data_IF_128208124147
#
_entry.id   IF_128208124147
#
_cell.length_a   1.000
_cell.length_b   1.000
_cell.length_c   1.000
_cell.angle_alpha   90.00
_cell.angle_beta   90.00
_cell.angle_gamma   90.00
#
_symmetry.space_group_name_H-M   'P 1'
#
loop_
_entity.id
_entity.type
_entity.pdbx_description
1 polymer ?
#
# COMPACT_ATOMS: atom_id res chain seq x y z
N UNK A 1 -20.84 -4.28 13.76
CA UNK A 1 -20.34 -2.95 13.05
C UNK A 1 -20.86 -3.05 12.08
N UNK A 2 -20.71 -2.05 10.97
CA UNK A 2 -21.93 -2.55 9.91
C UNK A 2 -20.82 -1.05 9.34
N UNK A 3 -19.70 -1.70 8.11
CA UNK A 3 -19.13 -0.84 7.11
C UNK A 3 -20.26 -0.17 6.54
N UNK A 4 -20.17 1.14 6.26
CA UNK A 4 -20.79 2.05 5.15
C UNK A 4 -19.89 2.27 4.17
N UNK A 5 -19.74 1.73 3.01
CA UNK A 5 -19.22 2.45 2.10
C UNK A 5 -19.37 3.85 1.78
N UNK A 6 -18.42 4.84 1.86
CA UNK A 6 -18.70 6.41 1.42
C UNK A 6 -18.77 6.78 0.65
N UNK A 7 -18.48 5.99 0.06
CA UNK A 7 -17.98 6.38 -1.85
C UNK A 7 -16.41 6.13 -2.23
N UNK A 8 -16.69 6.18 -3.58
CA UNK A 8 -15.33 5.71 -4.62
C UNK A 8 -15.51 6.58 -5.49
N UNK A 9 -14.40 7.87 -5.94
CA UNK A 9 -14.31 8.43 -6.42
C UNK A 9 -12.74 8.73 -7.22
N UNK A 10 -12.90 8.56 -8.94
CA UNK A 10 -11.46 8.23 -9.57
C UNK A 10 -11.30 10.44 -9.84
N UNK A 11 -9.65 10.76 -10.13
CA UNK A 11 -9.37 11.78 -10.65
C UNK A 11 -9.96 12.25 -12.01
N UNK A 12 -10.75 10.78 -12.59
CA UNK A 12 -11.47 11.72 -14.14
C UNK A 12 -12.47 12.08 -13.70
N UNK A 13 -13.72 11.74 -12.24
CA UNK A 13 -14.72 12.20 -11.76
C UNK A 13 -14.63 13.56 -11.55
N UNK A 14 -16.04 14.62 -12.16
CA UNK A 14 -16.22 16.08 -11.49
C UNK A 14 -16.35 16.13 -10.42
N UNK A 15 -15.54 15.53 -9.52
CA UNK A 15 -15.97 15.92 -8.24
C UNK A 15 -17.23 15.66 -7.69
N UNK A 16 -18.10 15.33 -8.36
CA UNK A 16 -19.56 14.26 -7.82
C UNK A 16 -19.17 12.89 -7.23
N UNK A 17 -19.17 12.89 -6.01
CA UNK A 17 -19.13 11.73 -5.00
C UNK A 17 -20.23 11.13 -5.06
N UNK A 18 -20.70 9.99 -6.23
CA UNK A 18 -21.62 9.34 -6.19
C UNK A 18 -22.73 8.19 -5.02
N UNK A 19 -23.24 8.86 -4.47
CA UNK A 19 -24.12 7.99 -3.13
C UNK A 19 -24.86 7.09 -3.82
N UNK A 20 -24.57 6.15 -2.88
CA UNK A 20 -25.35 4.60 -2.98
C UNK A 20 -26.71 4.57 -3.71
N UNK A 21 -27.34 4.39 -4.99
CA UNK A 21 -28.73 4.13 -5.57
C UNK A 21 -28.84 5.13 -6.97
N UNK A 22 -27.64 6.61 -6.96
CA UNK A 22 -27.42 7.36 -7.56
C UNK A 22 -26.88 6.50 -9.17
N UNK A 23 -27.50 7.19 -10.36
CA UNK A 23 -26.77 7.31 -11.84
C UNK A 23 -25.15 7.92 -11.81
N UNK A 24 -24.44 7.17 -12.07
CA UNK A 24 -22.53 7.50 -12.24
C UNK A 24 -23.08 8.56 -13.74
N UNK A 25 -22.60 9.62 -13.44
CA UNK A 25 -22.06 10.53 -13.69
C UNK A 25 -20.97 10.13 -15.32
N UNK A 26 -21.03 10.61 -16.67
CA UNK A 26 -20.11 10.03 -17.54
C UNK A 26 -18.77 10.32 -17.56
N UNK A 27 -18.45 9.52 -17.47
CA UNK A 27 -16.71 9.18 -17.45
C UNK A 27 -15.81 10.18 -18.76
N UNK A 28 -15.31 11.13 -18.57
CA UNK A 28 -14.14 12.20 -19.31
C UNK A 28 -13.37 11.59 -19.89
N UNK A 29 -12.81 11.30 -21.22
CA UNK A 29 -11.40 10.31 -22.06
C UNK A 29 -10.71 9.88 -21.19
N UNK A 30 -10.81 8.39 -21.94
CA UNK A 30 -10.24 6.98 -21.92
C UNK A 30 -8.63 7.36 -21.27
N UNK A 31 -7.93 8.36 -21.65
CA UNK A 31 -6.19 8.46 -21.43
C UNK A 31 -5.90 8.86 -20.63
N UNK A 32 -6.30 9.61 -19.45
CA UNK A 32 -5.56 10.50 -18.65
C UNK A 32 -5.40 9.32 -17.35
N UNK A 33 -4.38 9.20 -16.38
CA UNK A 33 -4.09 8.35 -15.84
C UNK A 33 -4.89 8.62 -14.35
N UNK A 34 -5.55 7.42 -14.27
CA UNK A 34 -6.78 8.02 -13.17
C UNK A 34 -6.00 7.16 -11.87
N UNK A 35 -6.14 8.05 -10.63
CA UNK A 35 -5.91 7.66 -9.58
C UNK A 35 -7.08 7.94 -9.17
N UNK A 36 -7.53 5.88 -8.25
CA UNK A 36 -9.00 6.11 -7.47
C UNK A 36 -8.56 6.48 -6.24
N UNK A 37 -9.74 6.93 -5.57
CA UNK A 37 -9.56 7.40 -4.17
C UNK A 37 -10.72 6.29 -3.80
N UNK A 38 -10.26 5.64 -2.50
CA UNK A 38 -11.37 4.28 -1.50
C UNK A 38 -11.13 5.34 -0.10
N UNK A 39 -12.14 5.85 0.21
CA UNK A 39 -12.36 5.68 1.58
C UNK A 39 -12.92 4.94 2.40
N UNK A 40 -12.43 4.47 3.23
CA UNK A 40 -13.23 3.61 4.51
C UNK A 40 -13.12 4.42 5.45
N UNK A 41 -14.20 4.57 6.50
CA UNK A 41 -13.78 5.52 7.81
C UNK A 41 -14.21 3.80 8.78
N UNK A 42 -13.15 3.83 9.19
CA UNK A 42 -12.46 2.80 10.52
C UNK A 42 -13.04 4.04 11.41
N UNK A 43 -13.66 3.15 12.88
CA UNK A 43 -14.27 3.61 13.58
C UNK A 43 -13.88 3.14 15.03
N UNK A 44 -13.47 3.50 15.86
CA UNK A 44 -12.56 2.74 16.93
C UNK A 44 -11.60 1.54 17.08
N UNK A 45 -10.61 2.23 17.07
CA UNK A 45 -9.48 1.24 17.65
C UNK A 45 -9.01 1.75 18.57
N UNK A 46 -9.34 0.71 20.47
CA UNK A 46 -8.56 1.36 21.16
C UNK A 46 -6.87 1.56 20.89
N UNK A 47 -6.54 2.23 21.17
CA UNK A 47 -4.69 2.00 21.50
C UNK A 47 -4.29 1.12 22.09
N UNK A 48 -3.61 -0.12 21.76
CA UNK A 48 -2.99 -0.93 22.21
C UNK A 48 -1.10 -0.57 21.54
N UNK A 49 -0.32 -0.08 22.04
CA UNK A 49 0.66 -0.23 22.11
C UNK A 49 1.22 -1.40 22.00
N UNK A 50 2.20 -1.54 21.34
CA UNK A 50 2.93 -2.35 21.15
C UNK A 50 2.66 -3.36 19.89
N UNK A 51 3.52 -2.73 18.59
CA UNK A 51 4.18 -3.84 17.70
C UNK A 51 4.79 -3.04 16.56
N UNK A 52 6.12 -3.35 16.51
CA UNK A 52 7.18 -3.10 15.46
C UNK A 52 7.57 -1.77 15.12
N UNK A 53 8.23 -1.11 16.42
CA UNK A 53 9.82 -0.40 15.62
C UNK A 53 10.63 -1.58 15.07
N UNK A 54 10.69 -1.33 13.76
CA UNK A 54 11.78 -2.03 13.07
C UNK A 54 12.83 -1.13 13.49
N UNK A 55 13.89 -2.18 14.37
CA UNK A 55 15.12 -1.89 14.84
C UNK A 55 15.74 -1.68 13.97
N UNK A 56 16.27 -0.11 13.82
CA UNK A 56 17.76 0.07 12.94
C UNK A 56 17.71 1.64 13.72
N UNK A 57 17.56 1.86 14.77
CA UNK A 57 18.67 3.21 15.52
C UNK A 57 18.86 3.06 16.56
N UNK A 58 20.07 2.48 17.12
CA UNK A 58 20.95 2.49 18.10
C UNK A 58 21.36 3.75 18.33
N UNK A 59 20.85 4.46 19.25
CA UNK A 59 21.72 5.82 19.33
C UNK A 59 22.99 5.86 19.34
N UNK A 60 23.04 7.39 18.11
CA UNK A 60 24.01 8.17 18.27
C UNK A 60 23.66 9.74 18.29
N UNK A 61 23.82 10.28 19.32
CA UNK A 61 23.82 11.85 19.20
C UNK A 61 23.58 12.34 18.94
N UNK A 62 22.15 13.21 18.62
CA UNK A 62 22.14 14.63 17.12
C UNK A 62 21.50 14.83 16.23
N UNK A 63 21.73 13.73 15.49
CA UNK A 63 20.63 13.43 14.08
C UNK A 63 18.81 13.51 14.16
N UNK A 64 18.16 13.93 13.83
CA UNK A 64 17.16 13.30 13.76
C UNK A 64 16.50 12.31 12.60
N UNK A 65 15.68 11.30 13.42
CA UNK A 65 15.17 10.15 12.64
C UNK A 65 14.59 10.30 11.23
N UNK A 66 14.72 10.05 10.89
CA UNK A 66 13.54 9.60 9.27
C UNK A 66 12.40 10.54 9.35
N UNK A 67 11.90 9.70 10.50
CA UNK A 67 10.20 9.76 10.58
C UNK A 67 10.37 11.28 11.19
N UNK A 68 10.87 11.53 12.36
CA UNK A 68 11.12 13.23 12.62
C UNK A 68 11.54 14.30 11.52
N UNK A 69 12.11 13.82 10.72
CA UNK A 69 12.06 14.85 9.45
C UNK A 69 11.03 15.00 8.50
N UNK A 70 10.20 13.65 7.99
CA UNK A 70 9.15 13.91 7.33
C UNK A 70 8.07 14.60 8.05
N UNK A 71 7.76 14.12 9.57
CA UNK A 71 6.46 14.66 10.08
C UNK A 71 6.71 16.05 10.14
N UNK A 72 7.84 16.51 10.08
CA UNK A 72 8.51 18.28 10.19
C UNK A 72 8.34 18.78 8.92
N UNK A 73 8.86 17.70 8.07
CA UNK A 73 8.09 18.65 6.48
C UNK A 73 6.48 18.20 6.02
N UNK A 74 5.87 17.59 6.71
CA UNK A 74 4.50 18.09 6.38
C UNK A 74 3.58 18.74 7.37
N UNK A 75 4.61 19.58 8.38
CA UNK A 75 4.31 20.11 9.20
C UNK A 75 4.47 21.62 8.51
N UNK A 76 5.74 21.77 7.73
CA UNK A 76 6.07 22.65 7.55
C UNK A 76 5.23 23.15 6.15
N UNK A 77 5.06 22.47 5.16
CA UNK A 77 4.39 22.56 4.36
C UNK A 77 2.98 22.79 4.57
N UNK A 78 2.08 22.46 5.64
CA UNK A 78 0.64 22.80 5.95
C UNK A 78 0.83 24.04 6.52
N UNK A 79 1.62 24.59 7.58
CA UNK A 79 2.02 25.67 8.09
C UNK A 79 2.19 26.99 6.89
N UNK A 80 2.85 26.65 5.65
CA UNK A 80 3.05 27.69 4.78
C UNK A 80 1.84 27.72 3.91
N UNK A 81 1.30 26.75 3.42
CA UNK A 81 -0.65 26.74 2.68
C UNK A 81 -1.59 27.77 3.61
N UNK A 82 -1.27 27.53 4.54
CA UNK A 82 -1.99 28.22 6.09
C UNK A 82 -2.08 29.46 6.13
N UNK A 83 -0.53 29.97 5.69
CA UNK A 83 0.46 31.66 5.72
C UNK A 83 1.29 31.85 7.44
N UNK A 84 1.00 30.43 8.13
CA UNK A 84 1.50 30.56 9.61
C UNK A 84 2.84 30.77 9.69
N UNK A 85 2.95 31.78 10.13
CA UNK A 85 4.62 31.97 10.45
C UNK A 85 5.33 30.80 11.03
N UNK A 86 6.52 30.31 10.38
CA UNK A 86 7.41 28.90 11.17
C UNK A 86 8.64 29.90 12.10
N UNK A 87 8.87 29.06 13.33
CA UNK A 87 9.32 29.19 14.44
C UNK A 87 10.69 29.49 14.01
N UNK A 88 11.05 29.19 12.88
CA UNK A 88 12.93 29.79 12.60
C UNK A 88 12.88 29.94 10.89
N UNK A 89 13.51 30.00 10.33
CA UNK A 89 13.81 29.95 8.61
C UNK A 89 14.23 28.39 8.39
N UNK A 90 15.05 27.80 9.44
CA UNK A 90 15.21 26.32 9.70
C UNK A 90 13.92 25.48 9.45
N UNK A 91 12.68 25.34 9.67
CA UNK A 91 11.57 24.81 9.65
C UNK A 91 11.09 24.87 8.51
N UNK A 92 11.14 26.02 7.19
CA UNK A 92 10.27 25.98 6.31
C UNK A 92 11.01 24.79 5.34
N UNK A 93 9.91 24.43 4.75
CA UNK A 93 9.57 23.37 3.88
C UNK A 93 11.01 23.17 2.75
N UNK A 94 11.58 24.31 2.28
CA UNK A 94 13.00 24.43 1.46
C UNK A 94 13.82 24.01 2.30
N UNK A 95 14.03 24.73 3.59
CA UNK A 95 15.42 24.45 4.47
C UNK A 95 15.66 23.07 4.85
N UNK A 96 14.31 22.25 5.29
CA UNK A 96 14.31 20.93 5.25
C UNK A 96 14.55 20.17 4.17
N UNK A 97 14.25 20.06 3.30
CA UNK A 97 14.37 19.22 1.77
C UNK A 97 15.97 19.98 1.80
N UNK A 98 16.74 20.94 1.61
CA UNK A 98 18.16 21.32 1.63
C UNK A 98 18.38 20.56 2.41
N UNK A 99 18.21 20.56 3.64
CA UNK A 99 19.27 19.60 4.43
C UNK A 99 19.18 18.06 4.95
N UNK A 100 18.36 17.40 3.79
CA UNK A 100 17.95 16.21 3.98
C UNK A 100 17.72 15.65 2.35
N UNK A 101 19.79 15.85 1.38
CA UNK A 101 19.30 14.75 0.40
C UNK A 101 18.35 13.64 -0.34
N UNK A 102 18.48 12.50 1.02
CA UNK A 102 17.53 11.65 0.78
C UNK A 102 16.47 11.54 0.33
N UNK A 103 15.61 13.21 0.75
CA UNK A 103 14.27 13.34 0.01
C UNK A 103 14.44 13.63 -1.20
N UNK A 104 15.04 13.75 -1.89
CA UNK A 104 15.07 14.01 -3.51
C UNK A 104 14.87 12.39 -4.04
N UNK A 105 15.38 11.67 -3.45
CA UNK A 105 15.13 10.21 -4.11
C UNK A 105 13.44 9.92 -4.19
N UNK A 106 13.21 9.34 -5.33
CA UNK A 106 11.54 8.70 -5.75
C UNK A 106 11.14 7.92 -4.42
N UNK A 107 9.85 8.42 -4.35
CA UNK A 107 9.38 7.93 -3.50
C UNK A 107 7.62 8.24 -3.06
N UNK A 108 6.92 7.02 -2.53
CA UNK A 108 5.60 7.56 -2.77
C UNK A 108 5.27 7.42 -1.31
N UNK A 109 3.95 8.56 -0.66
CA UNK A 109 3.74 8.37 0.61
C UNK A 109 1.77 8.57 0.79
N UNK A 110 1.67 8.27 2.05
CA UNK A 110 0.48 8.71 2.33
C UNK A 110 0.43 9.62 3.50
N UNK A 111 -0.29 10.93 3.40
CA UNK A 111 -0.23 11.75 4.56
C UNK A 111 -1.63 11.82 5.26
N UNK A 112 -1.40 11.30 6.67
CA UNK A 112 -2.77 11.28 7.31
C UNK A 112 -3.06 12.54 8.50
N UNK A 113 -4.14 13.07 8.57
CA UNK A 113 -4.45 14.16 9.50
C UNK A 113 -5.56 13.37 10.34
N UNK A 114 -5.52 13.64 12.02
CA UNK A 114 -6.20 13.32 12.72
C UNK A 114 -6.35 14.76 13.79
N UNK A 115 -7.40 14.64 13.95
CA UNK A 115 -7.72 15.81 15.31
C UNK A 115 -8.92 15.23 16.46
N UNK A 116 -8.50 15.42 17.87
CA UNK A 116 -8.62 14.45 19.05
C UNK A 116 -9.05 13.13 18.28
N UNK A 117 -8.34 12.34 17.72
CA UNK A 117 -8.37 10.55 17.22
C UNK A 117 -9.42 10.14 16.30
N UNK A 118 -9.42 11.79 15.42
CA UNK A 118 -10.74 11.40 14.08
C UNK A 118 -9.73 12.15 13.10
N UNK A 119 -10.44 11.18 11.99
CA UNK A 119 -9.74 11.51 10.35
C UNK A 119 -10.37 12.88 10.20
N UNK A 120 -9.12 13.64 9.87
CA UNK A 120 -9.36 15.08 9.53
C UNK A 120 -8.76 15.72 7.75
N UNK A 121 -8.09 14.21 7.21
CA UNK A 121 -7.72 14.50 5.99
C UNK A 121 -6.27 13.31 5.61
N UNK A 122 -6.95 12.76 4.33
CA UNK A 122 -5.69 11.38 4.01
C UNK A 122 -5.66 11.49 2.61
N UNK A 123 -4.68 11.96 2.39
CA UNK A 123 -4.27 11.88 0.56
C UNK A 123 -2.78 11.32 0.70
N UNK A 124 -2.72 10.80 -0.32
CA UNK A 124 -1.62 10.43 -0.78
C UNK A 124 -1.60 9.24 -2.53
N UNK A 125 -0.58 8.83 -2.68
CA UNK A 125 0.23 8.62 -4.19
C UNK A 125 0.25 6.52 -3.65
N UNK A 126 0.18 5.94 -4.46
CA UNK A 126 0.77 4.63 -4.64
C UNK A 126 1.81 4.02 -5.33
N UNK A 127 2.24 5.21 -6.20
CA UNK A 127 3.12 4.99 -7.24
C UNK A 127 4.09 6.20 -7.23
N UNK A 128 5.46 5.88 -6.86
CA UNK A 128 6.73 7.05 -6.86
C UNK A 128 6.84 8.04 -8.10
N UNK A 129 5.91 8.95 -8.47
CA UNK A 129 5.80 9.88 -9.72
C UNK A 129 7.25 10.96 -9.21
N UNK A 130 7.09 11.52 -8.28
CA UNK A 130 8.31 12.64 -7.81
C UNK A 130 8.84 12.06 -6.42
N UNK A 131 10.23 12.61 -6.26
CA UNK A 131 10.88 12.79 -5.05
C UNK A 131 10.04 12.79 -3.94
N UNK A 132 10.67 12.01 -2.24
CA UNK A 132 9.89 12.05 -1.50
C UNK A 132 9.49 13.15 -0.92
N UNK A 133 10.32 14.16 -0.63
CA UNK A 133 9.85 15.12 0.06
C UNK A 133 9.06 16.07 -0.50
N UNK A 134 9.06 15.84 -1.90
CA UNK A 134 8.10 16.86 -2.62
C UNK A 134 6.94 15.93 -2.48
N UNK A 135 6.79 15.00 -2.61
CA UNK A 135 5.22 13.82 -2.21
C UNK A 135 4.81 13.87 -1.08
N UNK A 136 5.39 14.17 0.45
CA UNK A 136 4.67 14.28 1.33
C UNK A 136 4.56 16.16 1.48
N UNK A 137 5.21 16.89 0.70
CA UNK A 137 4.95 18.21 1.29
C UNK A 137 3.56 18.42 0.54
N UNK A 138 3.44 17.89 -0.58
CA UNK A 138 2.41 18.56 -1.53
C UNK A 138 0.95 17.46 -0.98
N UNK A 139 0.99 16.41 -0.56
CA UNK A 139 0.10 15.59 0.08
C UNK A 139 0.34 16.03 1.32
N UNK A 140 0.87 16.48 2.19
CA UNK A 140 0.22 17.28 3.53
C UNK A 140 -0.29 18.40 3.22
N UNK A 141 -0.26 19.26 2.33
CA UNK A 141 -1.15 20.41 1.76
C UNK A 141 -2.61 19.98 1.22
N UNK A 142 -2.74 18.64 0.42
CA UNK A 142 -3.31 18.43 -0.11
C UNK A 142 -4.52 17.49 0.99
N UNK A 143 -3.92 16.36 1.63
CA UNK A 143 -4.83 15.99 3.24
C UNK A 143 -5.41 17.67 4.07
N UNK A 144 -4.63 18.44 3.81
CA UNK A 144 -5.23 19.85 4.69
C UNK A 144 -6.38 20.38 4.12
N UNK A 145 -6.06 20.75 2.65
CA UNK A 145 -7.01 21.48 2.19
C UNK A 145 -7.70 20.94 1.12
N UNK A 146 -7.35 20.26 -0.08
CA UNK A 146 -8.10 19.41 -0.96
C UNK A 146 -8.82 17.76 -0.77
N UNK A 147 -8.70 17.54 0.20
CA UNK A 147 -9.48 16.06 0.68
C UNK A 147 -10.92 16.76 0.45
N UNK A 148 -11.58 15.75 -0.61
CA UNK A 148 -13.50 16.24 -0.88
C UNK A 148 -14.09 16.05 0.62
N UNK A 149 -13.49 15.09 1.47
CA UNK A 149 -14.72 14.61 2.77
C UNK A 149 -14.88 15.84 3.61
N UNK A 150 -13.85 16.54 3.40
CA UNK A 150 -13.71 17.47 4.59
C UNK A 150 -13.66 18.78 4.46
N UNK A 151 -13.71 20.14 4.94
CA UNK A 151 -13.38 21.24 5.06
C UNK A 151 -12.00 21.55 4.44
N UNK A 152 -11.57 22.23 3.93
CA UNK A 152 -10.07 22.78 4.23
C UNK A 152 -10.07 23.43 5.98
N UNK A 153 -8.63 23.00 6.35
CA UNK A 153 -8.15 22.79 7.79
C UNK A 153 -7.54 24.57 7.66
N UNK A 154 -8.38 25.33 8.74
CA UNK A 154 -7.84 26.54 9.07
C UNK A 154 -6.74 26.73 10.41
N UNK A 155 -6.29 27.94 9.92
CA UNK A 155 -4.84 27.82 10.66
C UNK A 155 -5.44 27.87 12.28
N UNK A 156 -6.45 27.59 12.45
CA UNK A 156 -6.80 27.82 13.93
C UNK A 156 -7.04 26.32 14.77
N UNK A 157 -7.35 24.97 13.16
CA UNK A 157 -7.53 24.19 13.94
C UNK A 157 -5.82 23.69 13.51
N UNK A 158 -5.13 24.22 13.16
CA UNK A 158 -3.33 23.58 12.73
C UNK A 158 -2.78 22.88 13.97
N UNK A 159 -2.71 23.79 15.30
CA UNK A 159 -2.15 23.14 16.61
C UNK A 159 -2.87 21.96 16.87
N UNK A 160 -4.34 21.70 16.70
CA UNK A 160 -4.97 20.45 16.94
C UNK A 160 -4.79 19.20 16.28
N UNK A 161 -4.29 19.45 15.29
CA UNK A 161 -3.65 18.00 14.40
C UNK A 161 -2.61 17.30 14.83
N UNK A 162 -2.79 15.67 14.47
CA UNK A 162 -1.66 15.11 14.38
C UNK A 162 -1.03 14.53 12.80
N UNK A 163 -0.41 14.17 12.52
CA UNK A 163 0.17 14.60 11.68
C UNK A 163 0.92 12.97 11.51
N UNK A 164 0.43 11.92 10.76
CA UNK A 164 1.46 10.83 10.26
C UNK A 164 1.60 10.72 8.73
N UNK A 165 2.76 10.09 8.62
CA UNK A 165 3.33 9.96 7.29
C UNK A 165 3.77 8.46 7.14
N UNK A 166 3.15 8.00 6.28
CA UNK A 166 3.31 6.68 5.64
C UNK A 166 3.68 6.30 4.38
N UNK A 167 5.46 5.65 4.51
CA UNK A 167 6.09 5.89 3.06
C UNK A 167 6.14 4.45 2.79
N UNK A 168 5.53 4.33 1.70
CA UNK A 168 5.26 3.15 1.02
C UNK A 168 7.14 2.83 0.31
N UNK A 169 7.06 0.97 0.59
CA UNK A 169 7.96 0.48 0.04
C UNK A 169 8.32 0.85 -1.06
N UNK A 170 9.09 0.20 -2.06
CA UNK A 170 9.30 -0.57 -3.60
C UNK A 170 7.96 -1.66 -4.33
N UNK A 171 7.32 -1.56 -4.87
CA UNK A 171 6.51 -2.73 -5.16
C UNK A 171 7.17 -3.69 -5.97
N UNK A 172 7.34 -4.96 -5.43
CA UNK A 172 7.60 -6.53 -5.73
C UNK A 172 7.02 -7.50 -5.52
N UNK A 173 7.31 -7.85 -7.10
CA UNK A 173 6.63 -9.31 -7.46
C UNK A 173 6.50 -10.02 -6.26
N UNK A 174 5.53 -10.65 -6.19
CA UNK A 174 5.00 -12.23 -5.41
C UNK A 174 5.34 -13.29 -5.97
N UNK A 175 6.63 -13.88 -5.38
CA UNK A 175 7.07 -15.08 -6.01
C UNK A 175 6.59 -16.55 -4.74
N UNK A 176 6.77 -17.22 -5.45
CA UNK A 176 6.32 -18.80 -4.29
C UNK A 176 7.90 -19.70 -5.20
N UNK A 177 8.83 -20.46 -4.48
CA UNK A 177 9.68 -21.48 -4.32
C UNK A 177 8.79 -22.52 -5.30
N UNK A 178 9.89 -22.67 -6.38
CA UNK A 178 9.34 -23.99 -7.82
C UNK A 178 9.30 -25.28 -6.76
N UNK A 179 9.91 -25.29 -5.44
CA UNK A 179 10.11 -27.12 -4.37
C UNK A 179 8.56 -27.57 -4.51
N UNK A 180 7.63 -26.74 -4.26
CA UNK A 180 6.16 -26.99 -3.41
C UNK A 180 4.94 -27.44 -4.54
N UNK A 181 4.82 -27.53 -5.60
CA UNK A 181 4.24 -27.48 -6.51
C UNK A 181 3.84 -29.18 -7.05
N UNK A 182 4.90 -29.60 -7.36
CA UNK A 182 5.22 -30.99 -7.91
C UNK A 182 4.55 -32.18 -7.49
N UNK A 183 4.38 -32.14 -5.62
CA UNK A 183 4.27 -33.13 -4.86
C UNK A 183 2.95 -33.32 -4.58
N UNK A 184 1.90 -33.06 -5.18
CA UNK A 184 0.66 -33.24 -5.35
C UNK A 184 -0.02 -33.65 -6.38
N UNK A 185 0.71 -34.35 -7.08
CA UNK A 185 -0.36 -34.59 -8.80
C UNK A 185 -0.29 -35.91 -8.56
N UNK A 186 -1.43 -36.51 -8.40
CA UNK A 186 -1.84 -37.89 -8.40
C UNK A 186 -1.33 -38.83 -8.12
N UNK A 187 -1.45 -40.01 -7.12
CA UNK A 187 -1.44 -40.98 -7.06
C UNK A 187 -2.39 -42.23 -7.55
N UNK A 188 -2.12 -42.54 -8.51
CA UNK A 188 -3.03 -43.44 -9.37
C UNK A 188 -1.81 -44.89 -9.07
N UNK A 189 -1.94 -45.83 -8.44
CA UNK A 189 -2.17 -47.16 -8.18
C UNK A 189 -2.13 -47.83 -9.47
N UNK A 190 -1.20 -48.32 -10.71
CA UNK A 190 -1.19 -49.99 -10.96
C UNK A 190 -0.30 -50.28 -10.93
N UNK A 191 -0.27 -51.44 -10.41
CA UNK A 191 1.09 -52.36 -10.33
C UNK A 191 1.03 -53.11 -11.72
N UNK A 192 1.90 -53.13 -12.30
CA UNK A 192 2.38 -54.22 -13.32
C UNK A 192 3.44 -54.48 -12.86
N UNK A 193 3.88 -56.05 -12.58
CA UNK A 193 5.65 -56.87 -12.54
C UNK A 193 6.03 -56.87 -13.89
N UNK A 194 7.21 -56.99 -14.21
CA UNK A 194 7.79 -57.57 -14.88
C UNK A 194 9.43 -57.10 -14.89
N UNK A 195 10.40 -58.00 -14.86
CA UNK A 195 11.84 -58.37 -14.89
C UNK A 195 12.56 -57.67 -15.07
N UNK A 196 13.61 -57.68 -14.15
CA UNK A 196 15.51 -57.65 -14.32
C UNK A 196 15.90 -57.38 -15.51
N UNK A 197 17.25 -56.56 -15.26
CA UNK A 197 18.57 -56.79 -15.98
C UNK A 197 19.17 -55.95 -15.38
N UNK A 198 20.46 -56.17 -15.24
CA UNK A 198 21.69 -55.61 -14.99
C UNK A 198 22.37 -54.96 -15.83
N UNK A 199 23.40 -53.38 -15.90
CA UNK A 199 23.89 -52.84 -16.57
C UNK A 199 24.73 -51.33 -15.79
N UNK A 200 25.38 -51.16 -15.72
CA UNK A 200 26.24 -50.43 -14.74
C UNK A 200 26.16 -48.85 -14.63
N UNK A 201 26.47 -48.59 -13.83
CA UNK A 201 26.54 -47.48 -12.85
C UNK A 201 27.13 -46.35 -14.07
N UNK A 202 26.43 -45.41 -14.31
CA UNK A 202 27.14 -43.52 -14.80
C UNK A 202 26.42 -42.72 -14.03
N UNK A 203 27.27 -41.91 -13.03
CA UNK A 203 27.33 -40.55 -12.91
C UNK A 203 25.73 -39.98 -12.10
N UNK A 204 26.18 -40.28 -10.90
CA UNK A 204 24.98 -39.33 -9.92
C UNK A 204 25.44 -37.37 -10.16
N UNK A 205 24.66 -37.30 -11.54
CA UNK A 205 24.01 -36.03 -11.61
C UNK A 205 23.90 -35.49 -10.59
N UNK A 206 24.52 -34.71 -9.44
CA UNK A 206 24.11 -34.24 -8.29
C UNK A 206 23.03 -33.08 -9.12
N UNK A 207 21.88 -33.11 -9.09
CA UNK A 207 20.83 -31.88 -9.17
C UNK A 207 21.25 -30.81 -8.01
N UNK A 208 21.54 -30.11 -8.76
CA UNK A 208 22.21 -28.77 -7.78
C UNK A 208 20.21 -28.29 -7.49
N UNK A 209 19.87 -28.14 -6.06
CA UNK A 209 18.63 -28.06 -5.95
C UNK A 209 18.32 -26.26 -5.97
N UNK A 210 18.53 -26.15 -7.06
CA UNK A 210 18.34 -24.13 -7.30
C UNK A 210 17.32 -24.11 -7.27
N UNK A 211 16.54 -23.58 -5.66
CA UNK A 211 15.26 -22.97 -5.55
C UNK A 211 15.24 -21.77 -6.68
N UNK A 212 14.38 -22.03 -7.41
CA UNK A 212 13.93 -21.04 -8.07
C UNK A 212 12.97 -20.45 -8.00
N UNK A 213 12.90 -19.37 -7.97
CA UNK A 213 11.84 -18.55 -7.86
C UNK A 213 10.97 -18.26 -8.83
N UNK A 214 9.25 -18.21 -9.18
CA UNK A 214 8.85 -17.66 -9.76
C UNK A 214 7.57 -17.39 -9.35
N UNK A 215 7.18 -16.35 -10.24
CA UNK A 215 5.76 -15.39 -9.76
C UNK A 215 4.84 -16.27 -9.54
N UNK A 216 3.28 -15.90 -8.32
CA UNK A 216 2.11 -16.76 -8.41
C UNK A 216 1.68 -16.33 -9.37
N UNK A 217 0.78 -18.01 -9.70
CA UNK A 217 0.11 -17.54 -11.00
C UNK A 217 -1.47 -18.64 -10.80
N UNK A 218 -1.41 -18.59 -9.65
CA UNK A 218 -3.33 -18.47 -9.59
C UNK A 218 -3.46 -18.12 -8.14
N UNK A 219 -4.68 -17.44 -7.83
CA UNK A 219 -5.23 -16.82 -6.41
C UNK A 219 -5.02 -17.70 -5.27
N UNK A 220 -5.42 -19.07 -5.40
CA UNK A 220 -4.69 -20.24 -4.23
C UNK A 220 -2.78 -19.85 -4.03
N UNK A 221 -2.19 -20.16 -4.68
CA UNK A 221 -0.96 -19.88 -4.40
C UNK A 221 -0.59 -17.72 -3.77
N UNK A 222 -1.80 -17.14 -3.92
CA UNK A 222 -1.12 -15.89 -3.81
C UNK A 222 -1.98 -15.59 -2.26
N UNK A 223 -2.99 -16.04 -1.92
CA UNK A 223 -3.36 -16.32 -0.70
C UNK A 223 -3.18 -17.13 0.64
N UNK A 224 -1.51 -18.20 -0.13
CA UNK A 224 -1.28 -18.94 0.71
C UNK A 224 0.51 -17.80 1.31
N UNK A 225 1.11 -16.83 0.29
CA UNK A 225 2.16 -16.14 0.64
C UNK A 225 1.69 -14.84 1.07
N UNK A 226 0.53 -14.37 0.94
CA UNK A 226 0.13 -13.26 2.02
C UNK A 226 0.31 -13.31 3.25
N UNK A 227 0.96 -12.01 3.71
CA UNK A 227 1.64 -11.77 5.16
C UNK A 227 0.04 -10.67 5.63
N UNK A 228 -0.95 -11.37 6.27
CA UNK A 228 -1.48 -10.17 7.16
C UNK A 228 -0.67 -9.22 8.03
N UNK A 229 -1.37 -8.40 7.79
CA UNK A 229 -0.90 -7.15 8.67
C UNK A 229 0.46 -6.01 8.44
N UNK A 230 1.01 -7.09 7.12
CA UNK A 230 2.20 -6.73 6.48
C UNK A 230 2.25 -6.13 5.28
N UNK A 231 1.16 -6.75 4.30
CA UNK A 231 1.74 -6.68 2.97
C UNK A 231 0.60 -5.84 2.50
N UNK A 232 0.89 -4.82 1.92
CA UNK A 232 0.19 -4.12 0.93
C UNK A 232 -0.45 -5.23 -0.59
N UNK A 233 -0.59 -4.94 -1.27
CA UNK A 233 -1.21 -5.65 -2.52
C UNK A 233 -1.58 -4.64 -3.47
N UNK A 234 -1.21 -5.06 -4.94
CA UNK A 234 -1.34 -4.70 -6.05
C UNK A 234 -2.13 -5.93 -6.80
N UNK A 235 -3.08 -5.29 -7.42
CA UNK A 235 -3.45 -6.56 -8.56
C UNK A 235 -3.38 -5.93 -9.71
N UNK A 236 -2.81 -6.41 -10.93
CA UNK A 236 -3.46 -5.74 -12.07
C UNK A 236 -3.71 -6.88 -13.43
N UNK A 237 -4.57 -6.77 -14.11
CA UNK A 237 -4.67 -7.64 -15.09
C UNK A 237 -4.50 -7.21 -16.34
N UNK A 238 -4.15 -7.76 -17.57
CA UNK A 238 -3.83 -7.79 -18.69
C UNK A 238 -4.74 -6.71 -19.45
N UNK A 239 -5.93 -6.22 -19.14
CA UNK A 239 -6.60 -5.57 -19.37
C UNK A 239 -6.79 -3.74 -19.05
N UNK A 240 -5.42 -3.60 -18.05
CA UNK A 240 -5.31 -2.26 -17.51
C UNK A 240 -6.49 -2.55 -15.87
N UNK A 241 -6.95 -2.85 -16.03
CA UNK A 241 -7.83 -2.65 -14.91
C UNK A 241 -6.59 -3.42 -13.87
N UNK A 242 -6.94 -2.27 -12.40
CA UNK A 242 -5.91 -2.61 -11.12
C UNK A 242 -6.45 -2.24 -10.21
N UNK A 243 -6.05 -2.67 -8.99
CA UNK A 243 -6.13 -1.80 -7.72
C UNK A 243 -5.04 -2.21 -6.62
N UNK A 244 -5.43 -1.69 -5.83
CA UNK A 244 -4.47 -1.93 -4.16
C UNK A 244 -5.00 -1.45 -3.22
N UNK A 245 -4.67 -2.09 -2.38
CA UNK A 245 -5.29 -2.16 -0.44
C UNK A 245 -3.63 -1.79 0.46
N UNK A 246 -3.87 -1.30 0.84
CA UNK A 246 -2.53 -0.82 2.00
C UNK A 246 -3.01 -1.78 3.15
N UNK A 247 -1.78 -1.96 3.60
CA UNK A 247 -1.41 -3.10 4.91
C UNK A 247 -2.42 -2.75 6.04
N UNK A 248 -3.16 -1.47 6.19
CA UNK A 248 -4.12 -1.66 7.24
C UNK A 248 -5.07 -2.11 7.14
N UNK A 249 -5.64 -2.16 5.48
CA UNK A 249 -7.29 -3.17 5.23
C UNK A 249 -7.10 -4.22 6.13
N UNK A 250 -5.83 -4.72 6.19
CA UNK A 250 -6.02 -6.34 6.70
C UNK A 250 -6.60 -6.34 8.63
N UNK A 251 -6.58 -4.85 9.15
CA UNK A 251 -7.30 -4.92 10.12
C UNK A 251 -8.83 -5.05 10.41
N UNK A 252 -9.16 -4.99 8.88
CA UNK A 252 -10.73 -4.92 8.39
C UNK A 252 -11.20 -6.13 8.11
N UNK A 253 -9.92 -6.64 7.05
CA UNK A 253 -9.90 -7.86 6.70
C UNK A 253 -8.84 -8.87 6.71
N UNK A 254 -9.02 -9.85 8.09
CA UNK A 254 -7.42 -10.88 7.98
C UNK A 254 -7.57 -11.99 7.40
N UNK A 255 -9.01 -12.14 6.61
CA UNK A 255 -8.51 -13.16 6.15
C UNK A 255 -7.94 -13.12 4.80
N UNK A 256 -7.06 -13.65 4.35
CA UNK A 256 -7.06 -13.46 3.07
C UNK A 256 -7.34 -13.89 1.52
N UNK A 257 -8.10 -14.74 1.57
CA UNK A 257 -9.75 -14.89 0.62
C UNK A 257 -10.53 -13.40 0.62
N UNK A 258 -10.78 -13.31 1.36
CA UNK A 258 -11.63 -12.29 1.84
C UNK A 258 -10.79 -10.97 1.21
N UNK A 259 -9.50 -10.79 1.65
CA UNK A 259 -8.70 -9.67 1.31
C UNK A 259 -8.81 -9.35 -0.31
N UNK A 260 -8.26 -10.79 -0.46
CA UNK A 260 -7.91 -10.48 -2.43
C UNK A 260 -9.77 -10.73 -2.98
N UNK A 261 -10.75 -11.22 -2.72
CA UNK A 261 -12.25 -11.29 -3.01
C UNK A 261 -12.36 -9.44 -3.25
N UNK A 262 -12.33 -8.60 -2.05
CA UNK A 262 -12.14 -7.59 -2.03
C UNK A 262 -11.86 -6.64 -3.24
N UNK A 263 -10.37 -6.66 -3.23
CA UNK A 263 -9.38 -6.22 -4.02
C UNK A 263 -9.58 -6.25 -5.51
N UNK A 264 -9.97 -7.69 -5.77
CA UNK A 264 -10.97 -7.95 -7.24
C UNK A 264 -12.18 -7.48 -7.75
N UNK A 265 -12.99 -6.94 -6.37
CA UNK A 265 -14.29 -6.09 -6.75
C UNK A 265 -13.43 -4.61 -6.52
N UNK A 266 -12.78 -4.54 -6.02
CA UNK A 266 -12.25 -2.84 -5.95
C UNK A 266 -11.69 -2.89 -7.95
N UNK A 267 -11.03 -3.36 -8.22
CA UNK A 267 -10.69 -3.70 -9.12
C UNK A 267 -11.70 -3.62 -10.83
N UNK A 268 -13.05 -3.93 -10.25
CA UNK A 268 -13.79 -4.21 -11.17
C UNK A 268 -14.00 -5.95 -11.81
N UNK A 269 -13.10 -6.56 -11.35
CA UNK A 269 -12.97 -8.16 -11.45
C UNK A 269 -14.17 -8.96 -10.48
N UNK A 270 -14.65 -10.13 -11.03
CA UNK A 270 -15.42 -10.48 -9.87
C UNK A 270 -15.02 -11.09 -8.84
N UNK A 271 -15.31 -11.05 -7.35
CA UNK A 271 -14.80 -11.16 -6.06
C UNK A 271 -14.33 -12.44 -6.11
N UNK A 272 -15.12 -13.73 -6.77
CA UNK A 272 -15.18 -15.19 -6.98
C UNK A 272 -14.00 -15.03 -8.16
N UNK A 273 -13.08 -14.37 -8.50
CA UNK A 273 -12.49 -14.67 -9.83
C UNK A 273 -11.26 -15.32 -9.23
N UNK A 274 -11.54 -16.38 -9.93
CA UNK A 274 -9.94 -17.84 -9.82
C UNK A 274 -9.36 -17.74 -10.62
N UNK A 275 -8.17 -17.28 -11.12
CA UNK A 275 -7.25 -17.33 -12.12
C UNK A 275 -6.47 -18.33 -12.03
N UNK A 276 -5.58 -18.65 -13.13
CA UNK A 276 -4.16 -19.54 -13.33
C UNK A 276 -3.63 -19.12 -13.96
N UNK A 277 -1.91 -19.56 -14.95
CA UNK A 277 -1.08 -18.82 -15.77
C UNK A 277 -0.94 -17.32 -15.47
N UNK A 278 -1.11 -16.91 -14.34
CA UNK A 278 -0.51 -15.35 -14.11
C UNK A 278 -1.20 -14.56 -15.10
N UNK A 279 -2.50 -14.54 -15.44
CA UNK A 279 -3.43 -13.59 -15.82
C UNK A 279 -3.80 -12.15 -15.06
N UNK A 280 -3.30 -12.55 -13.58
CA UNK A 280 -3.25 -11.40 -12.73
C UNK A 280 -1.89 -11.21 -12.35
N UNK A 281 -1.17 -9.99 -12.60
CA UNK A 281 -0.05 -9.54 -11.84
C UNK A 281 0.11 -8.97 -10.59
N UNK A 282 0.42 -9.50 -9.66
CA UNK A 282 0.32 -9.65 -8.57
C UNK A 282 2.12 -9.39 -7.75
N UNK A 283 1.90 -7.84 -7.06
CA UNK A 283 2.85 -7.21 -6.16
C UNK A 283 2.40 -6.62 -4.95
N UNK A 284 3.46 -6.79 -4.22
CA UNK A 284 3.52 -6.38 -2.87
C UNK A 284 4.35 -5.64 -2.85
N UNK A 285 3.95 -4.63 -1.62
CA UNK A 285 4.97 -3.75 -0.65
C UNK A 285 4.44 -3.38 0.75
N UNK A 286 5.88 -3.28 1.46
CA UNK A 286 5.56 -2.49 2.70
C UNK A 286 5.53 -0.84 3.06
N UNK A 287 4.63 -0.64 4.22
CA UNK A 287 4.34 0.49 4.21
C UNK A 287 5.10 0.89 6.15
N UNK A 288 5.75 1.96 5.65
CA UNK A 288 6.59 2.23 7.31
C UNK A 288 5.56 3.65 7.74
N UNK A 289 5.18 3.60 8.73
CA UNK A 289 4.11 4.68 9.24
C UNK A 289 4.95 5.39 10.11
N UNK A 290 5.12 6.67 9.90
CA UNK A 290 5.90 7.70 11.35
C UNK A 290 4.53 8.80 11.24
N UNK A 291 3.99 8.47 13.27
CA UNK A 291 3.05 9.68 13.65
C UNK A 291 3.87 10.54 14.61
N UNK A 292 3.36 11.55 14.79
CA UNK A 292 3.27 12.28 16.07
C UNK A 292 2.71 11.80 17.45
N UNK A 293 2.96 11.96 18.08
CA UNK A 293 2.61 11.24 19.90
C UNK A 293 1.38 12.39 20.37
#
# INVERSE_FOLDING_TARGET
MRLFELGCSTSGDDGVVALAGQPRPAMRDADEPVVGYVSFAAWESKPEADALAGADDLGTSGTPSHGEVLLKLARAAIRERLHIEHPTAADSTASILAANPWLNEPGACFVTLTEGGRLRGCIGSLVAHRSLGKDVAEHAVDAATRDPRFTPVTAAEYPLLNVEVSVLGEPEPITVNSCDADSRGTGSKTATLASLQSGPQTDAVKRDGSNVERPVRSRTELEEVLRPGKDGLILADRRGRSATFLPQVWDELPDPHDFVAHLLAKAGIRPSYDWTDSEIDCQRYEVTAYAEH
#
